data_IF_281458702290
#
_entry.id   IF_281458702290
#
_cell.length_a   1.000
_cell.length_b   1.000
_cell.length_c   1.000
_cell.angle_alpha   90.00
_cell.angle_beta   90.00
_cell.angle_gamma   90.00
#
_symmetry.space_group_name_H-M   'P 1'
#
loop_
_entity.id
_entity.type
_entity.pdbx_description
1 polymer ?
#
# COMPACT_ATOMS: atom_id res chain seq x y z
N UNK A 1 -7.04 6.51 -6.20
CA UNK A 1 -5.94 5.78 -6.83
C UNK A 1 -4.78 6.13 -6.81
N UNK A 2 -3.62 5.30 -6.46
CA UNK A 2 -2.03 5.96 -6.27
C UNK A 2 -1.82 6.52 -4.50
N UNK A 3 -2.64 6.20 -3.79
CA UNK A 3 -2.36 6.93 -2.56
C UNK A 3 -2.52 8.13 -2.22
N UNK A 4 -3.67 8.96 -3.19
CA UNK A 4 -3.54 10.31 -3.32
C UNK A 4 -3.98 11.34 -2.46
N UNK A 5 -4.49 10.56 -1.68
CA UNK A 5 -4.78 11.75 -0.30
C UNK A 5 -3.48 12.04 0.51
N UNK A 6 -3.58 13.50 0.51
CA UNK A 6 -2.03 14.02 1.10
C UNK A 6 -2.49 15.17 1.99
N UNK A 7 -1.59 15.78 2.89
CA UNK A 7 -1.67 16.81 3.49
C UNK A 7 -2.63 17.80 2.87
N UNK A 8 -2.50 18.07 1.77
CA UNK A 8 -3.48 19.44 1.54
C UNK A 8 -5.09 18.57 0.84
N UNK A 9 -5.37 17.59 0.65
CA UNK A 9 -5.94 17.22 0.71
C UNK A 9 -7.27 16.19 1.24
N UNK A 10 -6.79 16.02 3.03
CA UNK A 10 -7.34 15.40 3.73
C UNK A 10 -8.95 15.37 3.55
N UNK A 11 -9.71 16.43 3.70
CA UNK A 11 -11.02 16.89 3.38
C UNK A 11 -11.81 15.61 2.60
N UNK A 12 -10.81 14.44 1.50
CA UNK A 12 -11.58 13.74 1.36
C UNK A 12 -12.01 12.87 1.66
N UNK A 13 -11.51 12.73 3.26
CA UNK A 13 -11.74 11.24 4.03
C UNK A 13 -13.25 11.73 4.20
N UNK A 14 -13.47 13.15 4.09
CA UNK A 14 -14.85 13.53 5.13
C UNK A 14 -16.30 13.19 3.79
N UNK A 15 -15.74 13.48 2.83
CA UNK A 15 -16.48 13.23 1.37
C UNK A 15 -16.44 11.27 1.22
N UNK A 16 -15.75 11.07 1.63
CA UNK A 16 -15.52 9.55 1.72
C UNK A 16 -16.72 8.64 2.79
N UNK A 17 -16.92 9.40 3.62
CA UNK A 17 -17.61 9.17 4.97
C UNK A 17 -18.84 9.44 4.72
N UNK A 18 -18.91 10.77 3.89
CA UNK A 18 -20.48 11.09 3.82
C UNK A 18 -20.62 10.21 2.65
N UNK A 19 -19.98 9.63 2.15
CA UNK A 19 -21.00 8.99 0.74
C UNK A 19 -21.39 7.46 1.49
N UNK A 20 -20.98 7.04 2.61
CA UNK A 20 -20.71 6.08 3.01
C UNK A 20 -20.04 4.86 3.18
N UNK A 21 -18.44 5.21 2.94
CA UNK A 21 -17.90 4.57 3.19
C UNK A 21 -17.62 4.09 4.40
N UNK A 22 -17.28 2.40 4.47
CA UNK A 22 -17.22 2.12 6.01
C UNK A 22 -15.18 2.37 6.30
N UNK A 23 -14.11 2.23 5.09
CA UNK A 23 -12.59 2.35 5.62
C UNK A 23 -12.39 3.31 4.09
N UNK A 24 -11.13 3.58 4.38
CA UNK A 24 -10.12 4.12 3.25
C UNK A 24 -8.82 3.26 3.92
N UNK A 25 -7.77 3.19 2.53
CA UNK A 25 -6.47 2.81 2.52
C UNK A 25 -5.70 3.97 1.57
N UNK A 26 -6.07 4.90 1.50
CA UNK A 26 -5.24 5.69 0.19
C UNK A 26 -4.34 6.55 1.05
N UNK A 27 -4.22 7.05 2.28
CA UNK A 27 -2.82 7.11 2.68
C UNK A 27 -1.66 6.56 2.55
N UNK A 28 -0.61 7.10 2.44
CA UNK A 28 0.53 6.35 2.80
C UNK A 28 1.49 6.87 3.60
N UNK A 29 2.13 6.13 5.22
CA UNK A 29 2.78 6.97 6.02
C UNK A 29 4.01 7.30 5.84
N UNK A 30 4.37 7.62 5.10
CA UNK A 30 5.96 7.79 4.16
C UNK A 30 5.81 8.89 2.89
N UNK A 31 6.76 10.11 3.01
CA UNK A 31 6.72 11.06 2.30
C UNK A 31 7.36 10.70 1.22
N UNK A 32 6.72 10.38 0.03
CA UNK A 32 7.37 10.07 -1.45
C UNK A 32 6.97 11.20 -1.95
N UNK A 33 7.73 11.25 -3.33
CA UNK A 33 7.93 12.60 -4.60
C UNK A 33 6.55 12.62 -5.04
N UNK A 34 5.16 11.63 -4.62
CA UNK A 34 4.10 11.68 -5.51
C UNK A 34 2.82 11.85 -4.69
N UNK A 35 3.17 11.10 -3.88
CA UNK A 35 2.14 10.77 -2.36
C UNK A 35 2.58 10.14 -1.02
N UNK A 36 1.86 10.26 -0.04
CA UNK A 36 2.28 10.26 1.18
C UNK A 36 2.32 11.07 2.06
N UNK A 37 1.93 11.29 3.55
CA UNK A 37 2.22 11.85 4.11
C UNK A 37 3.44 11.39 5.38
N UNK A 38 4.23 12.42 5.37
CA UNK A 38 4.95 12.42 6.67
C UNK A 38 4.57 12.31 8.25
N UNK A 39 4.76 11.63 8.77
CA UNK A 39 4.45 11.30 10.05
C UNK A 39 3.37 11.22 10.23
N UNK A 40 2.63 10.48 9.53
CA UNK A 40 1.35 10.48 9.47
C UNK A 40 0.92 8.78 10.39
N UNK A 41 -0.11 8.65 10.96
CA UNK A 41 -0.48 7.41 11.94
C UNK A 41 0.23 6.21 11.24
N UNK A 42 1.14 5.34 11.67
CA UNK A 42 1.02 3.81 11.26
C UNK A 42 0.37 2.70 11.61
N UNK A 43 -0.69 3.42 12.04
CA UNK A 43 -1.56 2.65 12.87
C UNK A 43 -3.08 2.54 12.03
N UNK A 44 -3.90 1.58 12.27
CA UNK A 44 -5.41 1.28 11.86
C UNK A 44 -6.06 2.19 12.65
N UNK A 45 -6.53 2.94 12.21
CA UNK A 45 -7.20 4.66 12.66
C UNK A 45 -8.90 4.72 12.46
N UNK A 46 -9.42 4.87 13.39
CA UNK A 46 -10.92 5.19 13.37
C UNK A 46 -11.11 6.43 13.71
N UNK A 47 -11.28 7.83 12.57
CA UNK A 47 -11.76 8.49 12.69
C UNK A 47 -13.28 9.09 12.71
N UNK A 48 -13.57 9.86 13.92
CA UNK A 48 -14.73 10.55 14.09
C UNK A 48 -14.84 12.00 13.41
N UNK A 49 -15.64 11.76 12.71
CA UNK A 49 -15.56 13.26 11.85
C UNK A 49 -16.35 14.48 12.51
N UNK A 50 -17.02 15.83 12.95
CA UNK A 50 -17.41 16.47 13.52
C UNK A 50 -18.85 16.69 13.23
N UNK A 51 -19.32 15.75 12.46
CA UNK A 51 -20.75 15.16 12.10
C UNK A 51 -21.65 13.96 12.86
N UNK A 52 -20.44 13.27 13.44
CA UNK A 52 -20.56 11.96 14.11
C UNK A 52 -20.37 10.70 13.21
N UNK A 53 -20.24 11.20 12.22
CA UNK A 53 -19.70 9.63 11.08
C UNK A 53 -18.26 9.27 11.52
N UNK A 54 -18.35 8.13 11.15
CA UNK A 54 -16.61 7.45 11.08
C UNK A 54 -16.35 6.96 9.86
N UNK A 55 -15.02 6.94 9.69
CA UNK A 55 -13.98 6.24 8.97
C UNK A 55 -13.10 6.02 9.09
N UNK A 56 -12.90 4.62 8.89
CA UNK A 56 -11.12 3.96 9.50
C UNK A 56 -10.72 3.95 8.28
N UNK A 57 -9.17 4.27 8.50
CA UNK A 57 -8.45 4.70 7.46
C UNK A 57 -7.14 3.36 8.16
N UNK A 58 -6.92 2.82 7.44
CA UNK A 58 -6.03 0.98 6.98
C UNK A 58 -4.76 1.99 5.85
N UNK A 59 -3.81 2.38 7.02
CA UNK A 59 -2.43 2.85 6.25
C UNK A 59 -1.78 2.08 5.71
N UNK A 60 -1.09 1.60 4.51
CA UNK A 60 -0.12 1.20 4.22
C UNK A 60 1.14 0.80 4.89
N UNK A 61 1.31 -0.40 5.17
CA UNK A 61 2.55 -0.87 5.86
C UNK A 61 3.76 -0.18 5.17
N UNK A 62 5.12 0.57 6.63
CA UNK A 62 5.96 0.81 6.16
C UNK A 62 6.92 0.41 6.85
N UNK A 63 8.04 -0.15 6.84
CA UNK A 63 9.43 -0.77 8.09
C UNK A 63 10.24 -0.13 8.28
N UNK A 64 10.57 -0.07 9.19
CA UNK A 64 11.55 1.33 10.24
C UNK A 64 12.58 0.24 10.21
N UNK A 65 14.04 0.86 9.40
CA UNK A 65 15.38 0.17 9.70
C UNK A 65 16.30 0.83 10.18
N UNK A 66 17.13 1.55 11.10
CA UNK A 66 18.40 2.31 11.17
C UNK A 66 17.67 3.89 11.47
N UNK A 67 16.23 3.81 12.27
CA UNK A 67 16.12 4.90 12.24
C UNK A 67 15.04 5.35 10.74
N UNK A 68 15.20 4.88 9.67
CA UNK A 68 14.72 5.38 8.40
C UNK A 68 13.39 4.30 8.24
N UNK A 69 12.53 5.20 7.62
CA UNK A 69 11.16 4.53 6.76
C UNK A 69 11.38 3.94 5.68
N UNK A 70 10.85 2.87 5.34
CA UNK A 70 10.93 2.36 3.67
C UNK A 70 9.81 1.68 3.39
N UNK A 71 9.25 2.21 2.11
CA UNK A 71 8.23 1.34 1.99
C UNK A 71 8.28 -0.09 1.48
N UNK A 72 7.10 -0.95 2.48
CA UNK A 72 7.12 -2.68 1.97
C UNK A 72 6.21 -3.40 1.54
N UNK A 73 5.25 -2.65 1.29
CA UNK A 73 3.41 -3.14 1.00
C UNK A 73 3.29 -3.21 -0.38
N UNK A 74 4.00 -2.68 -0.75
CA UNK A 74 3.61 -2.93 -2.52
C UNK A 74 4.54 -3.83 -3.50
N UNK A 75 3.50 -4.58 -4.23
CA UNK A 75 4.41 -5.70 -5.01
C UNK A 75 5.73 -5.53 -5.59
N UNK A 76 5.70 -3.84 -6.19
CA UNK A 76 7.20 -3.52 -6.61
C UNK A 76 8.03 -3.45 -5.81
N UNK A 77 7.53 -3.14 -4.38
CA UNK A 77 8.94 -3.20 -3.42
C UNK A 77 9.17 -4.59 -2.66
N UNK A 78 8.06 -5.57 -2.76
CA UNK A 78 8.28 -6.87 -2.54
C UNK A 78 8.93 -7.79 -3.68
N UNK A 79 8.42 -7.58 -4.86
CA UNK A 79 9.75 -8.35 -5.68
C UNK A 79 11.02 -7.76 -5.87
N UNK A 80 11.39 -6.53 -5.45
CA UNK A 80 12.92 -6.38 -5.01
C UNK A 80 13.32 -6.75 -4.32
N UNK A 81 12.45 -7.17 -3.08
CA UNK A 81 13.64 -7.71 -1.95
C UNK A 81 13.91 -8.98 -1.69
N UNK A 82 14.89 -9.97 -1.56
CA UNK A 82 14.75 -10.68 -1.03
C UNK A 82 13.56 -11.69 -0.24
N UNK A 83 13.53 -13.02 -0.85
CA UNK A 83 12.52 -13.80 0.20
C UNK A 83 12.40 -13.30 1.87
N UNK A 84 13.59 -13.79 2.35
CA UNK A 84 14.32 -14.12 3.52
C UNK A 84 13.78 -12.12 4.03
N UNK A 85 14.28 -11.32 3.56
CA UNK A 85 13.77 -9.76 4.11
C UNK A 85 12.40 -9.83 3.95
N UNK A 86 11.57 -9.90 2.76
CA UNK A 86 10.30 -10.04 3.09
C UNK A 86 9.48 -10.95 4.38
N UNK A 87 9.79 -11.78 4.44
CA UNK A 87 9.35 -12.61 5.55
C UNK A 87 9.82 -11.82 7.26
N UNK A 88 11.19 -11.44 7.01
CA UNK A 88 11.53 -11.05 8.38
C UNK A 88 10.54 -9.69 8.54
N UNK A 89 10.36 -9.02 7.64
CA UNK A 89 9.76 -7.30 7.52
C UNK A 89 8.55 -7.62 8.36
N UNK A 90 7.61 -8.91 7.56
CA UNK A 90 6.40 -8.90 8.16
C UNK A 90 6.12 -10.02 9.46
N UNK A 91 6.77 -10.63 9.72
CA UNK A 91 7.04 -11.22 10.91
C UNK A 91 7.71 -10.07 12.08
N UNK A 92 8.65 -9.06 11.79
CA UNK A 92 8.68 -8.14 12.90
C UNK A 92 7.46 -7.17 12.68
N UNK A 93 6.85 -7.09 12.06
CA UNK A 93 5.60 -5.80 12.35
C UNK A 93 4.58 -6.74 13.06
N UNK A 94 4.29 -8.21 12.46
CA UNK A 94 3.32 -9.09 13.54
C UNK A 94 3.78 -8.83 15.04
N UNK A 95 4.89 -9.00 15.16
CA UNK A 95 5.30 -9.19 17.01
C UNK A 95 5.32 -7.78 17.14
N UNK A 96 5.52 -6.46 16.74
CA UNK A 96 5.32 -5.32 17.11
C UNK A 96 3.73 -4.82 17.02
N UNK A 97 2.68 -5.25 16.82
CA UNK A 97 1.86 -5.15 16.37
C UNK A 97 1.41 -4.18 15.91
N UNK A 98 2.14 -3.66 14.42
CA UNK A 98 1.77 -2.83 13.81
C UNK A 98 0.77 -3.13 12.97
N UNK A 99 0.17 -2.47 11.83
CA UNK A 99 -0.34 -2.28 10.46
C UNK A 99 0.48 -3.09 9.46
N UNK A 100 -0.37 -4.05 8.93
CA UNK A 100 -0.27 -5.29 8.21
C UNK A 100 -0.80 -5.15 6.33
N UNK A 101 -0.69 -3.88 6.03
CA UNK A 101 -1.90 -3.80 4.69
C UNK A 101 -0.75 -4.19 3.70
N UNK A 102 -0.83 -5.08 2.93
CA UNK A 102 -0.37 -5.37 1.50
C UNK A 102 -1.14 -4.84 0.49
N UNK A 103 -0.52 -3.97 -0.52
CA UNK A 103 -0.89 -3.84 -1.78
C UNK A 103 -0.38 -3.95 -2.90
N UNK A 104 -1.31 -4.61 -3.96
CA UNK A 104 -0.75 -5.76 -5.26
C UNK A 104 -1.60 -5.21 -6.01
N UNK A 105 -1.11 -5.21 -7.16
CA UNK A 105 -1.75 -5.08 -8.65
C UNK A 105 -1.75 -6.35 -9.03
N UNK A 106 -3.08 -6.98 -10.01
CA UNK A 106 -3.38 -7.89 -11.05
C UNK A 106 -1.92 -8.56 -11.52
N UNK A 107 -1.09 -7.29 -12.21
CA UNK A 107 -0.20 -7.80 -13.44
C UNK A 107 1.04 -7.85 -12.81
N UNK A 108 1.48 -8.19 -11.31
CA UNK A 108 2.29 -8.78 -10.62
C UNK A 108 2.65 -10.03 -10.28
N UNK A 109 1.06 -10.67 -10.36
CA UNK A 109 0.80 -12.28 -10.25
C UNK A 109 0.95 -13.14 -11.90
N UNK A 110 1.11 -11.98 -12.84
CA UNK A 110 0.76 -12.08 -14.05
C UNK A 110 2.09 -12.42 -14.64
N UNK A 111 2.73 -14.30 -15.34
CA UNK A 111 3.62 -14.56 -15.25
C UNK A 111 4.07 -14.10 -16.94
N UNK A 112 3.36 -13.51 -17.70
CA UNK A 112 3.53 -13.18 -18.96
C UNK A 112 4.24 -12.03 -19.10
N UNK A 113 5.42 -12.01 -19.68
CA UNK A 113 6.36 -10.26 -20.47
C UNK A 113 5.12 -9.38 -20.52
N UNK A 114 5.16 -8.57 -19.87
CA UNK A 114 4.66 -6.74 -20.12
C UNK A 114 5.56 -6.59 -20.89
N UNK A 115 5.22 -6.16 -22.27
CA UNK A 115 6.10 -5.28 -23.55
C UNK A 115 5.14 -3.67 -23.33
N UNK A 116 5.87 -3.09 -22.73
CA UNK A 116 5.23 -1.51 -23.03
C UNK A 116 5.49 -0.86 -24.59
N UNK A 117 6.33 -1.26 -25.57
CA UNK A 117 6.40 -1.05 -26.31
C UNK A 117 4.91 -0.38 -27.14
N UNK A 118 4.01 -1.20 -27.27
CA UNK A 118 2.68 -0.94 -27.58
C UNK A 118 1.90 0.52 -27.11
N UNK A 119 2.28 0.80 -26.02
CA UNK A 119 1.81 2.32 -25.43
C UNK A 119 2.72 3.52 -26.09
N UNK A 120 3.43 3.33 -26.70
CA UNK A 120 4.25 4.40 -27.50
C UNK A 120 4.11 4.41 -29.05
N UNK A 121 3.61 5.85 -29.33
CA UNK A 121 3.61 5.83 -31.01
C UNK A 121 4.68 5.22 -32.19
N UNK A 122 4.62 4.86 -32.82
CA UNK A 122 5.46 3.89 -34.08
C UNK A 122 6.66 4.88 -34.64
N UNK A 123 6.48 5.70 -34.47
CA UNK A 123 7.88 6.76 -34.87
C UNK A 123 8.78 6.78 -33.46
N UNK A 124 8.23 6.87 -32.04
CA UNK A 124 9.32 5.92 -31.11
C UNK A 124 9.87 4.50 -31.42
N UNK A 125 10.74 4.73 -32.28
CA UNK A 125 11.14 3.09 -32.38
C UNK A 125 11.07 2.47 -31.29
N UNK A 126 10.68 1.06 -31.32
CA UNK A 126 10.59 0.08 -30.28
C UNK A 126 11.92 -0.41 -29.64
N UNK A 127 12.89 0.15 -30.47
CA UNK A 127 14.53 0.56 -29.96
C UNK A 127 15.09 1.53 -29.32
N UNK A 128 14.37 1.90 -28.83
CA UNK A 128 14.90 3.46 -27.66
C UNK A 128 15.31 2.56 -26.78
N UNK A 129 16.09 3.05 -26.24
CA UNK A 129 17.06 2.98 -24.77
C UNK A 129 15.90 2.74 -23.33
N UNK A 130 14.99 3.89 -23.93
CA UNK A 130 13.87 4.27 -22.67
C UNK A 130 13.32 3.23 -22.67
N UNK A 131 12.31 2.74 -24.02
CA UNK A 131 11.11 1.60 -24.19
C UNK A 131 11.84 0.19 -23.53
N UNK A 132 13.41 -0.20 -23.77
CA UNK A 132 14.31 -0.99 -23.20
C UNK A 132 14.32 -0.96 -21.79
N UNK A 133 14.75 -0.01 -21.38
CA UNK A 133 14.87 0.21 -19.76
C UNK A 133 13.20 -0.01 -18.99
N UNK A 134 12.47 0.34 -20.06
CA UNK A 134 10.93 0.37 -19.52
C UNK A 134 10.67 -1.00 -19.42
N UNK A 135 10.50 -1.65 -20.43
CA UNK A 135 10.73 -3.25 -20.22
C UNK A 135 11.03 -3.62 -19.37
N UNK A 136 12.77 -3.87 -19.16
CA UNK A 136 13.34 -4.26 -18.32
C UNK A 136 12.55 -4.07 -16.74
N UNK A 137 12.62 -2.93 -16.62
CA UNK A 137 12.04 -2.66 -14.85
C UNK A 137 10.28 -3.23 -14.67
N UNK A 138 9.50 -3.28 -15.77
CA UNK A 138 8.40 -3.53 -15.61
C UNK A 138 8.32 -5.06 -15.18
N UNK A 139 9.27 -6.16 -15.61
CA UNK A 139 9.32 -7.20 -15.65
C UNK A 139 10.79 -7.98 -14.72
N UNK A 140 11.43 -6.76 -14.15
CA UNK A 140 12.35 -7.43 -13.32
C UNK A 140 12.05 -8.06 -11.89
N UNK A 141 12.05 -9.39 -11.47
CA UNK A 141 11.72 -10.19 -10.39
C UNK A 141 9.80 -10.17 -10.05
N UNK A 142 9.36 -9.91 -11.58
CA UNK A 142 8.09 -9.94 -11.62
C UNK A 142 7.77 -11.26 -11.12
N UNK A 143 8.35 -12.35 -11.61
CA UNK A 143 7.39 -14.12 -11.21
C UNK A 143 7.91 -14.31 -10.27
N UNK A 144 8.51 -13.63 -8.92
CA UNK A 144 9.04 -14.09 -7.63
C UNK A 144 8.28 -13.44 -6.62
N UNK A 145 7.26 -12.68 -7.51
CA UNK A 145 6.19 -11.83 -6.57
C UNK A 145 5.37 -13.26 -5.68
N UNK A 146 4.65 -14.03 -6.81
CA UNK A 146 3.61 -14.98 -6.61
C UNK A 146 4.43 -15.81 -5.43
N UNK A 147 5.87 -15.58 -5.43
CA UNK A 147 6.05 -17.13 -4.50
C UNK A 147 6.54 -16.69 -3.46
N UNK A 148 6.44 -15.14 -3.39
CA UNK A 148 6.97 -14.51 -1.77
C UNK A 148 5.66 -14.49 -1.15
N UNK A 149 4.31 -14.02 -1.65
CA UNK A 149 2.98 -13.81 -1.48
C UNK A 149 2.62 -15.23 -0.90
N UNK A 150 2.73 -16.09 -1.97
CA UNK A 150 2.58 -17.59 -1.40
C UNK A 150 2.91 -17.80 -0.25
N UNK A 151 4.17 -17.97 0.13
CA UNK A 151 4.53 -18.18 1.69
C UNK A 151 4.37 -17.45 2.72
N UNK A 152 3.65 -16.02 2.61
CA UNK A 152 3.44 -15.30 3.61
C UNK A 152 2.71 -15.52 3.75
N UNK A 153 1.24 -15.87 2.87
CA UNK A 153 -0.33 -17.03 3.29
C UNK A 153 -0.18 -17.80 3.54
N UNK A 154 1.19 -18.65 3.63
CA UNK A 154 1.11 -20.07 4.37
C UNK A 154 1.56 -20.04 5.88
N UNK A 155 2.26 -18.57 6.16
CA UNK A 155 3.01 -18.19 7.59
C UNK A 155 1.33 -17.32 8.71
N UNK A 156 0.96 -16.63 8.10
CA UNK A 156 0.35 -15.66 8.26
C UNK A 156 -1.32 -15.92 7.82
N UNK A 157 -2.31 -15.93 8.86
CA UNK A 157 -3.60 -15.46 8.67
C UNK A 157 -4.01 -13.90 7.85
N UNK A 158 -4.20 -14.30 6.46
CA UNK A 158 -4.91 -12.52 5.98
C UNK A 158 -6.09 -12.68 6.00
N UNK A 159 -6.90 -11.62 6.63
CA UNK A 159 -8.39 -10.99 6.67
C UNK A 159 -8.69 -10.35 5.62
N UNK A 160 -9.65 -9.67 5.05
CA UNK A 160 -10.26 -8.43 4.66
C UNK A 160 -10.17 -7.57 5.19
N UNK A 161 -10.43 -6.37 3.90
CA UNK A 161 -9.92 -4.76 5.09
C UNK A 161 -11.62 -4.30 5.24
N UNK A 162 -12.31 -5.12 4.88
CA UNK A 162 -13.37 -4.95 5.66
C UNK A 162 -13.72 -5.42 7.10
N UNK A 163 -13.31 -6.69 6.61
CA UNK A 163 -13.23 -7.71 8.05
C UNK A 163 -12.30 -6.68 9.10
N UNK A 164 -11.34 -6.42 8.38
CA UNK A 164 -10.21 -5.36 9.69
C UNK A 164 -10.90 -3.60 10.15
N UNK A 165 -11.32 -3.06 9.30
CA UNK A 165 -12.59 -2.30 9.58
C UNK A 165 -13.32 -2.35 10.87
N UNK A 166 -14.37 -3.21 10.54
CA UNK A 166 -15.26 -3.83 11.50
C UNK A 166 -14.50 -4.00 13.03
N UNK A 167 -13.74 -4.83 12.71
CA UNK A 167 -12.71 -4.87 13.86
C UNK A 167 -12.54 -3.53 14.61
N UNK A 168 -11.60 -3.08 14.22
CA UNK A 168 -10.98 -2.01 14.76
C UNK A 168 -12.07 -0.58 15.00
N UNK A 169 -13.54 -1.00 14.38
CA UNK A 169 -15.01 0.16 14.79
C UNK A 169 -14.79 -0.55 16.37
N UNK A 170 -14.90 -1.99 16.35
CA UNK A 170 -15.74 -2.36 17.48
C UNK A 170 -15.05 -2.55 18.68
N UNK A 171 -13.54 -2.85 18.63
CA UNK A 171 -12.35 -2.86 19.94
C UNK A 171 -12.02 -1.42 20.00
N UNK A 172 -12.64 0.07 19.57
CA UNK A 172 -12.22 1.19 19.83
C UNK A 172 -10.50 1.67 20.14
N UNK A 173 -10.31 1.10 18.76
CA UNK A 173 -8.89 1.39 18.84
C UNK A 173 -8.59 3.15 17.89
N UNK A 174 -8.19 3.66 18.98
CA UNK A 174 -7.10 4.95 19.28
C UNK A 174 -8.51 5.81 17.83
N UNK A 175 -9.36 6.62 18.63
CA UNK A 175 -10.35 7.59 17.86
C UNK A 175 -9.61 8.83 17.55
N UNK A 176 -9.25 9.80 16.81
CA UNK A 176 -9.11 10.85 16.58
C UNK A 176 -10.38 11.89 15.23
N UNK A 177 -10.28 12.99 16.05
CA UNK A 177 -11.02 13.62 15.34
C UNK A 177 -9.99 14.62 14.11
N UNK A 178 -10.91 14.17 12.97
CA UNK A 178 -10.51 14.92 11.54
C UNK A 178 -10.78 16.62 12.13
N UNK A 179 -9.56 17.59 12.28
CA UNK A 179 -10.11 18.97 11.92
C UNK A 179 -10.36 18.80 10.50
N UNK A 180 -11.04 20.07 10.23
CA UNK A 180 -11.21 20.77 9.32
C UNK A 180 -10.05 21.67 9.05
#
# INVERSE_FOLDING_TARGET
>A
PFFSVNQDNLYLLNILADLGFIYDSSIFPLKMPRYGIDGFSEMDTLYELPDGKQLVELPLTVATYLGRKFPVAGGGYIRLMPKALVNKIFNDQIKSNRNKMIYMHPYEFDTHKIDVSSNYPLDVSRCSSRVLALNFRWNLFRNSVRFKIRDLLKQHRFITCLEKALNVKTNGTSTKLLGC
#
